data_IF_534189623720
#
_entry.id   IF_534189623720
#
_cell.length_a   1.000
_cell.length_b   1.000
_cell.length_c   1.000
_cell.angle_alpha   90.00
_cell.angle_beta   90.00
_cell.angle_gamma   90.00
#
_symmetry.space_group_name_H-M   'P 1'
#
loop_
_entity.id
_entity.type
_entity.pdbx_description
1 polymer ?
#
# COMPACT_ATOMS: atom_id res chain seq x y z
N UNK A 1 9.75 10.76 -1.55
CA UNK A 1 9.81 11.17 -2.96
C UNK A 1 10.38 9.88 -3.94
N UNK A 2 11.73 10.17 -3.50
CA UNK A 2 12.82 9.56 -4.36
C UNK A 2 12.67 8.12 -4.29
N UNK A 3 12.13 6.95 -3.18
CA UNK A 3 12.10 5.74 -3.44
C UNK A 3 11.07 5.54 -4.37
N UNK A 4 9.83 5.95 -4.82
CA UNK A 4 8.96 6.12 -5.77
C UNK A 4 9.75 6.08 -7.31
N UNK A 5 10.28 7.08 -7.09
CA UNK A 5 11.28 7.43 -9.01
C UNK A 5 12.40 6.14 -9.58
N UNK A 6 13.09 6.06 -7.94
CA UNK A 6 14.12 4.80 -7.92
C UNK A 6 13.38 3.62 -8.10
N UNK A 7 12.52 3.30 -7.77
CA UNK A 7 11.39 1.96 -8.30
C UNK A 7 11.00 2.17 -9.85
N UNK A 8 10.24 3.30 -9.71
CA UNK A 8 10.29 3.02 -11.52
C UNK A 8 11.44 3.16 -12.18
N UNK A 9 12.38 4.14 -12.01
CA UNK A 9 13.07 3.80 -12.91
C UNK A 9 14.40 2.26 -12.72
N UNK A 10 14.09 1.35 -12.10
CA UNK A 10 14.00 -0.04 -11.95
C UNK A 10 13.46 -0.62 -12.54
N UNK A 11 11.63 0.02 -12.69
CA UNK A 11 10.76 -1.46 -13.34
C UNK A 11 10.90 -0.77 -14.93
N UNK A 12 11.36 0.58 -15.23
CA UNK A 12 11.55 0.68 -16.52
C UNK A 12 12.61 -0.38 -17.60
N UNK A 13 13.65 -0.08 -16.50
CA UNK A 13 14.89 -1.17 -17.02
C UNK A 13 14.53 -2.61 -16.67
N UNK A 14 14.00 -3.33 -15.76
CA UNK A 14 13.85 -4.67 -15.92
C UNK A 14 12.63 -4.96 -16.41
N UNK A 15 11.95 -4.53 -17.29
CA UNK A 15 10.76 -4.55 -18.52
C UNK A 15 11.88 -4.48 -19.68
N UNK A 16 12.92 -4.41 -19.96
CA UNK A 16 14.16 -5.00 -21.09
C UNK A 16 14.43 -5.91 -20.95
N UNK A 17 14.79 -6.27 -19.65
CA UNK A 17 15.72 -7.55 -19.48
C UNK A 17 15.20 -8.92 -18.48
N UNK A 18 13.73 -8.48 -18.20
CA UNK A 18 12.79 -9.71 -17.68
C UNK A 18 13.57 -9.99 -16.38
N UNK A 19 14.81 -10.22 -15.81
CA UNK A 19 15.22 -10.38 -14.60
C UNK A 19 16.59 -10.58 -14.12
N UNK A 20 16.97 -9.47 -12.96
CA UNK A 20 18.05 -8.75 -12.28
C UNK A 20 18.50 -9.24 -11.02
N UNK A 21 19.43 -9.34 -10.59
CA UNK A 21 19.87 -9.54 -9.33
C UNK A 21 20.28 -8.15 -9.05
N UNK A 22 20.13 -7.85 -7.74
CA UNK A 22 20.11 -6.27 -7.04
C UNK A 22 21.14 -5.52 -7.29
N UNK A 23 22.72 -6.40 -7.55
CA UNK A 23 23.90 -6.25 -7.98
C UNK A 23 23.84 -5.73 -8.99
N UNK A 24 23.16 -6.21 -10.11
CA UNK A 24 23.08 -6.38 -11.50
C UNK A 24 22.12 -4.64 -11.46
N UNK A 25 21.45 -4.62 -10.79
CA UNK A 25 20.59 -3.38 -11.09
C UNK A 25 21.04 -2.03 -10.26
N UNK A 26 21.60 -2.55 -9.01
CA UNK A 26 22.74 -1.25 -8.65
C UNK A 26 23.31 -0.89 -10.02
N UNK A 27 24.20 -1.66 -10.32
CA UNK A 27 25.04 -1.54 -11.29
C UNK A 27 25.01 -0.18 -12.41
N UNK A 28 23.45 -1.07 -13.18
CA UNK A 28 23.44 -0.47 -13.79
C UNK A 28 22.11 0.66 -13.92
N UNK A 29 21.45 0.64 -12.86
CA UNK A 29 20.65 2.01 -12.52
C UNK A 29 21.67 3.50 -12.22
N UNK A 30 22.94 3.34 -11.50
CA UNK A 30 24.10 3.50 -10.77
C UNK A 30 23.16 4.47 -9.70
N UNK A 31 22.56 3.49 -8.89
CA UNK A 31 21.56 3.55 -7.23
C UNK A 31 22.72 3.47 -6.35
N UNK A 32 22.74 3.74 -5.00
CA UNK A 32 23.33 3.17 -4.21
C UNK A 32 22.26 1.85 -3.86
N UNK A 33 23.33 0.76 -2.90
CA UNK A 33 22.75 -0.52 -2.80
C UNK A 33 21.42 -0.19 -1.75
N UNK A 34 21.84 0.60 -0.84
CA UNK A 34 20.38 1.26 0.20
C UNK A 34 19.06 1.53 -0.80
N UNK A 35 19.39 2.51 -1.43
CA UNK A 35 18.40 3.34 -2.81
C UNK A 35 17.69 1.92 -3.23
N UNK A 36 18.54 0.87 -3.94
CA UNK A 36 17.83 -0.39 -4.23
C UNK A 36 17.15 -1.06 -3.78
N UNK A 37 17.60 -1.43 -2.68
CA UNK A 37 17.01 -2.22 -1.40
C UNK A 37 15.52 -1.54 -1.53
N UNK A 38 15.73 0.08 -0.86
CA UNK A 38 14.35 0.20 -0.60
C UNK A 38 13.35 0.44 -1.73
N UNK A 39 13.78 0.78 -3.34
CA UNK A 39 12.96 0.65 -3.96
C UNK A 39 12.38 -0.85 -4.48
N UNK A 40 13.00 -1.74 -4.69
CA UNK A 40 12.63 -3.08 -4.84
C UNK A 40 11.69 -3.55 -3.60
N UNK A 41 11.90 -3.31 -2.32
CA UNK A 41 11.29 -3.58 -0.98
C UNK A 41 9.66 -2.88 -1.62
N UNK A 42 9.63 -1.30 -1.43
CA UNK A 42 8.85 -0.34 -1.95
C UNK A 42 7.63 -1.49 -3.33
N UNK A 43 8.55 -1.84 -4.56
CA UNK A 43 7.70 -2.21 -5.52
C UNK A 43 7.46 -4.27 -5.35
N UNK A 44 8.05 -4.80 -3.86
CA UNK A 44 7.45 -5.85 -3.47
C UNK A 44 6.12 -5.59 -3.17
N UNK A 45 6.03 -4.52 -1.82
CA UNK A 45 4.74 -4.07 -1.55
C UNK A 45 3.78 -3.73 -2.39
N UNK A 46 4.10 -3.26 -3.57
CA UNK A 46 2.92 -2.98 -4.71
C UNK A 46 2.75 -3.61 -5.52
N UNK A 47 3.46 -5.28 -5.42
CA UNK A 47 3.37 -6.21 -5.81
C UNK A 47 3.53 -6.43 -7.77
N UNK A 48 4.60 -5.39 -7.78
CA UNK A 48 5.28 -4.68 -9.23
C UNK A 48 6.19 -5.56 -9.62
N UNK A 49 6.80 -5.91 -8.00
CA UNK A 49 8.47 -6.78 -8.62
C UNK A 49 7.91 -8.19 -8.09
N UNK A 50 8.25 -9.42 -8.35
CA UNK A 50 8.45 -10.58 -7.64
C UNK A 50 10.22 -11.42 -7.82
N UNK A 51 10.02 -11.78 -6.34
CA UNK A 51 11.72 -12.24 -6.15
C UNK A 51 11.25 -13.70 -5.88
N UNK A 52 12.23 -14.57 -6.73
CA UNK A 52 12.45 -15.55 -6.99
C UNK A 52 14.18 -16.12 -6.49
N UNK A 53 13.87 -17.26 -5.75
CA UNK A 53 15.26 -17.51 -5.39
C UNK A 53 15.89 -18.36 -6.61
N UNK A 54 16.71 -18.22 -7.09
CA UNK A 54 17.56 -19.07 -8.26
C UNK A 54 17.74 -20.55 -7.09
N UNK A 55 17.44 -21.61 -7.62
CA UNK A 55 17.45 -22.87 -7.04
C UNK A 55 18.89 -23.18 -7.00
N UNK A 56 19.73 -23.45 -5.46
CA UNK A 56 20.71 -23.29 -4.99
C UNK A 56 21.30 -24.96 -5.18
N UNK A 57 21.86 -24.80 -6.61
CA UNK A 57 22.98 -25.54 -6.91
C UNK A 57 24.38 -25.33 -7.26
N UNK A 58 24.73 -24.31 -7.40
CA UNK A 58 25.85 -23.65 -6.98
C UNK A 58 25.67 -22.52 -5.89
N UNK A 59 26.77 -22.75 -4.89
CA UNK A 59 26.55 -21.33 -3.23
C UNK A 59 26.61 -20.38 -3.53
N UNK A 60 25.74 -19.15 -2.95
CA UNK A 60 25.42 -17.72 -3.51
C UNK A 60 23.98 -17.82 -3.67
N UNK A 61 22.65 -18.55 -2.78
CA UNK A 61 21.31 -18.06 -2.74
C UNK A 61 20.99 -16.39 -3.25
N UNK A 62 21.12 -16.06 -4.55
CA UNK A 62 21.12 -15.27 -5.42
C UNK A 62 19.90 -14.61 -5.46
N UNK A 63 19.21 -13.93 -4.89
CA UNK A 63 17.83 -13.40 -5.55
C UNK A 63 17.90 -12.49 -6.33
N UNK A 64 16.79 -13.03 -7.56
CA UNK A 64 16.35 -12.50 -8.72
C UNK A 64 15.17 -11.85 -8.63
N UNK A 65 14.95 -10.33 -9.27
CA UNK A 65 14.13 -9.70 -9.12
C UNK A 65 13.47 -9.92 -10.85
N UNK A 66 12.16 -9.89 -10.78
CA UNK A 66 11.46 -9.69 -12.36
C UNK A 66 10.43 -8.90 -11.92
N UNK A 67 9.97 -8.58 -13.22
CA UNK A 67 8.33 -7.40 -12.81
C UNK A 67 7.58 -8.42 -13.36
N UNK A 68 6.19 -8.30 -12.05
CA UNK A 68 5.09 -8.81 -11.84
C UNK A 68 3.75 -8.38 -12.80
N UNK A 69 4.07 -7.15 -13.36
CA UNK A 69 2.91 -6.71 -14.23
C UNK A 69 3.04 -5.76 -15.37
N UNK A 70 2.60 -5.17 -16.42
CA UNK A 70 3.11 -4.82 -17.47
C UNK A 70 2.98 -3.33 -16.95
N UNK A 71 2.54 -2.38 -16.04
CA UNK A 71 2.38 -1.24 -15.89
C UNK A 71 2.41 -0.78 -13.95
N UNK A 72 3.85 0.54 -14.16
CA UNK A 72 3.96 0.39 -12.66
C UNK A 72 2.33 1.52 -12.10
N UNK A 73 1.99 0.98 -11.03
CA UNK A 73 0.88 1.45 -10.52
C UNK A 73 0.92 3.13 -10.44
N UNK A 74 0.16 3.74 -11.06
CA UNK A 74 0.07 5.44 -10.73
C UNK A 74 -0.83 5.21 -9.70
N UNK A 75 -0.19 6.05 -9.14
CA UNK A 75 -0.26 6.18 -7.26
C UNK A 75 -2.01 7.05 -7.15
N UNK A 76 -2.19 7.39 -8.78
CA UNK A 76 -3.89 8.38 -8.90
C UNK A 76 -4.45 7.61 -9.29
N UNK A 77 -4.58 6.71 -10.18
CA UNK A 77 -5.65 5.34 -10.63
C UNK A 77 -6.28 4.68 -9.50
N UNK A 78 -7.49 5.61 -9.44
CA UNK A 78 -8.54 4.95 -8.80
C UNK A 78 -8.72 4.57 -7.65
N UNK A 79 -8.38 5.05 -6.51
CA UNK A 79 -8.69 5.03 -5.41
C UNK A 79 -10.05 6.34 -4.98
N UNK A 80 -11.14 6.37 -5.18
CA UNK A 80 -11.77 7.32 -4.46
C UNK A 80 -11.31 8.03 -3.80
N UNK A 81 -11.15 9.76 -3.75
CA UNK A 81 -10.82 10.15 -2.83
C UNK A 81 -11.54 9.61 -1.01
N UNK A 82 -10.67 9.41 -0.51
CA UNK A 82 -11.38 8.85 1.15
C UNK A 82 -12.19 10.20 1.20
N UNK A 83 -13.24 9.87 1.37
CA UNK A 83 -14.57 11.01 2.01
C UNK A 83 -14.87 10.38 2.94
N UNK A 84 -15.45 11.29 4.01
CA UNK A 84 -16.62 10.75 5.59
C UNK A 84 -17.61 10.02 5.08
N UNK A 85 -17.80 10.84 4.38
CA UNK A 85 -18.81 9.28 3.52
C UNK A 85 -18.89 8.33 2.94
N UNK A 86 -17.86 8.21 2.61
CA UNK A 86 -16.95 6.61 2.08
C UNK A 86 -17.08 5.68 3.40
N UNK A 87 -16.32 6.37 4.05
CA UNK A 87 -16.06 5.65 5.15
C UNK A 87 -17.29 5.26 6.15
N UNK A 88 -18.40 6.31 5.94
CA UNK A 88 -19.72 5.89 6.39
C UNK A 88 -20.24 5.15 5.88
N UNK A 89 -20.36 4.94 4.83
CA UNK A 89 -21.45 3.98 3.75
C UNK A 89 -20.51 2.78 3.88
N UNK A 90 -19.13 2.69 3.85
CA UNK A 90 -18.51 1.23 3.94
C UNK A 90 -18.76 0.84 5.30
N UNK A 91 -19.07 1.40 6.20
CA UNK A 91 -19.41 0.81 7.94
C UNK A 91 -20.77 0.49 7.78
N UNK A 92 -21.75 0.90 7.08
CA UNK A 92 -23.20 0.59 7.03
C UNK A 92 -23.73 1.60 7.72
N UNK A 93 -23.45 2.83 7.69
CA UNK A 93 -24.42 3.89 8.40
C UNK A 93 -24.82 4.40 7.17
N UNK A 94 -26.31 4.53 7.18
CA UNK A 94 -27.11 5.36 6.60
C UNK A 94 -26.92 7.14 6.16
N UNK A 95 -26.17 7.39 5.20
CA UNK A 95 -25.60 8.49 5.03
C UNK A 95 -27.53 9.69 5.44
N UNK A 96 -28.21 9.05 4.76
CA UNK A 96 -29.49 9.92 5.67
C UNK A 96 -30.26 9.21 6.11
N UNK A 97 -30.05 9.44 7.83
CA UNK A 97 -31.01 8.70 8.70
C UNK A 97 -32.22 8.62 8.45
N UNK A 98 -32.96 7.50 8.43
CA UNK A 98 -33.73 6.91 8.59
C UNK A 98 -34.91 7.67 9.50
N UNK A 99 -36.25 8.22 9.08
CA UNK A 99 -36.86 9.43 9.80
C UNK A 99 -37.54 8.15 11.43
N UNK A 100 -37.17 8.22 12.04
CA UNK A 100 -37.64 7.56 13.51
C UNK A 100 -38.76 8.33 13.99
N UNK A 101 -39.89 8.04 14.67
CA UNK A 101 -40.41 8.20 15.11
C UNK A 101 -40.49 8.57 16.86
N UNK A 102 -40.13 9.93 16.87
CA UNK A 102 -39.86 10.56 18.26
C UNK A 102 -40.51 9.92 19.26
N UNK A 103 -40.01 9.10 20.22
CA UNK A 103 -40.30 8.48 21.15
C UNK A 103 -40.33 9.44 22.17
N UNK A 104 -41.11 10.43 22.88
CA UNK A 104 -40.70 11.03 23.81
C UNK A 104 -40.28 10.28 24.74
N UNK A 105 -38.89 10.86 25.22
CA UNK A 105 -38.43 10.23 26.32
C UNK A 105 -37.96 11.26 27.53
N UNK A 106 -38.68 9.96 28.44
CA UNK A 106 -38.61 10.37 29.65
C UNK A 106 -37.39 10.83 30.13
N UNK A 107 -37.07 12.25 30.59
CA UNK A 107 -35.91 12.42 31.36
C UNK A 107 -35.87 11.59 33.01
N UNK A 108 -35.32 10.88 32.84
CA UNK A 108 -35.18 10.18 34.47
C UNK A 108 -34.29 11.48 35.43
N UNK A 109 -34.67 12.17 36.03
CA UNK A 109 -34.04 12.95 36.71
C UNK A 109 -33.59 12.55 37.96
N UNK A 110 -32.89 11.78 38.13
CA UNK A 110 -32.25 11.15 39.34
C UNK A 110 -31.87 12.49 40.59
N UNK A 111 -33.17 12.29 41.31
CA UNK A 111 -33.47 13.15 42.55
C UNK A 111 -31.80 12.47 43.55
N UNK A 112 -31.25 12.99 43.52
CA UNK A 112 -30.32 13.42 44.54
C UNK A 112 -31.38 13.78 45.78
N UNK A 113 -31.85 12.95 46.28
CA UNK A 113 -32.10 13.53 48.12
C UNK A 113 -30.98 13.35 48.59
N UNK A 114 -30.62 14.24 48.97
CA UNK A 114 -29.20 14.47 50.18
C UNK A 114 -30.51 15.57 51.75
N UNK A 115 -30.45 15.19 52.40
CA UNK A 115 -30.52 16.04 53.57
C UNK A 115 -29.95 15.36 55.29
N UNK A 116 -28.78 15.63 55.58
CA UNK A 116 -28.34 16.12 56.55
C UNK A 116 -27.90 14.76 57.54
#
# INVERSE_FOLDING_TARGET
MKTRDDAKTIFTWLLERQSATAAQIASAVQLSSEDVSRALQYGLRLQVFISKRRSAEKQGERVVYSVACAAFPNQRSCMPRPSFDALLSAWGMALVPPPLRSVSSRVCVLAHDEPF
#
